data_IF_088941801832
#
_entry.id   IF_088941801832
#
_cell.length_a   1.000
_cell.length_b   1.000
_cell.length_c   1.000
_cell.angle_alpha   90.00
_cell.angle_beta   90.00
_cell.angle_gamma   90.00
#
_symmetry.space_group_name_H-M   'P 1'
#
loop_
_entity.id
_entity.type
_entity.pdbx_description
1 polymer ?
#
# COMPACT_ATOMS: atom_id res chain seq x y z
N UNK A 1 -19.52 28.77 -10.57
CA UNK A 1 -18.49 28.88 -10.21
C UNK A 1 -17.71 29.63 -8.85
N UNK A 2 -17.57 29.06 -7.78
CA UNK A 2 -16.58 27.89 -7.52
C UNK A 2 -16.59 27.17 -6.39
N UNK A 3 -17.08 25.96 -6.72
CA UNK A 3 -16.88 25.25 -5.11
C UNK A 3 -15.64 25.56 -4.07
N UNK A 4 -16.41 25.60 -2.79
CA UNK A 4 -15.56 26.42 -1.50
C UNK A 4 -14.86 24.76 -1.36
N UNK A 5 -13.72 24.19 -2.07
CA UNK A 5 -12.94 23.00 -1.74
C UNK A 5 -12.57 22.91 -0.40
N UNK A 6 -13.44 22.19 0.84
CA UNK A 6 -12.96 21.93 2.20
C UNK A 6 -11.92 21.29 2.20
N UNK A 7 -10.98 22.09 3.06
CA UNK A 7 -9.40 21.26 3.03
C UNK A 7 -8.97 21.86 4.23
N UNK A 8 -9.38 22.36 5.40
CA UNK A 8 -8.60 22.08 6.45
C UNK A 8 -9.94 22.02 7.70
N UNK A 9 -9.86 20.72 8.31
CA UNK A 9 -10.12 20.30 9.45
C UNK A 9 -9.37 21.14 10.29
N UNK A 10 -8.82 21.84 10.58
CA UNK A 10 -8.34 23.00 12.18
C UNK A 10 -6.87 22.59 11.70
N UNK A 11 -6.37 22.58 12.81
CA UNK A 11 -4.53 22.44 12.93
C UNK A 11 -4.48 22.44 14.40
N UNK A 12 -3.97 21.32 14.83
CA UNK A 12 -3.44 21.29 16.47
C UNK A 12 -1.92 21.35 15.94
N UNK A 13 -1.54 21.62 17.32
CA UNK A 13 -0.20 22.29 17.74
C UNK A 13 0.58 20.73 18.96
N UNK A 14 1.65 20.12 18.14
CA UNK A 14 1.70 19.04 18.96
C UNK A 14 3.13 19.57 19.19
N UNK A 15 4.44 19.28 20.02
CA UNK A 15 5.39 19.01 20.27
C UNK A 15 6.20 18.00 20.69
N UNK A 16 7.18 18.10 19.46
CA UNK A 16 8.03 16.47 19.19
C UNK A 16 8.50 16.34 20.80
N UNK A 17 8.20 14.79 20.89
CA UNK A 17 9.32 14.44 22.62
C UNK A 17 11.03 14.50 22.02
N UNK A 18 11.47 14.42 23.28
CA UNK A 18 12.76 14.00 23.29
C UNK A 18 13.64 13.14 22.43
N UNK A 19 12.94 12.20 21.46
CA UNK A 19 13.00 11.23 20.61
C UNK A 19 13.00 12.00 18.92
N UNK A 20 12.31 13.41 19.30
CA UNK A 20 12.00 13.81 17.93
C UNK A 20 10.66 13.21 17.43
N UNK A 21 9.66 12.22 18.40
CA UNK A 21 8.65 11.84 17.59
C UNK A 21 7.61 12.75 17.96
N UNK A 22 6.65 12.95 16.54
CA UNK A 22 5.36 13.75 16.88
C UNK A 22 3.97 12.22 16.63
N UNK A 23 3.04 12.34 17.54
CA UNK A 23 1.92 11.30 17.79
C UNK A 23 1.40 12.04 16.73
N UNK A 24 0.73 11.35 15.62
CA UNK A 24 -0.28 11.99 14.86
C UNK A 24 -2.11 11.94 14.47
N UNK A 25 -2.07 10.60 15.88
CA UNK A 25 -3.28 10.07 16.02
C UNK A 25 -3.15 8.73 16.10
N UNK A 26 -4.28 7.72 16.85
CA UNK A 26 -4.43 6.11 16.79
C UNK A 26 -4.84 6.04 15.48
N UNK A 27 -5.63 6.52 14.95
CA UNK A 27 -6.69 6.05 13.80
C UNK A 27 -5.10 5.93 12.39
N UNK A 28 -3.75 6.10 12.71
CA UNK A 28 -2.60 6.08 11.53
C UNK A 28 -1.78 5.25 12.55
N UNK A 29 -2.31 4.24 13.04
CA UNK A 29 -1.12 3.55 14.49
C UNK A 29 -0.81 2.20 12.93
N UNK A 30 -1.49 1.86 12.23
CA UNK A 30 -0.95 0.99 10.91
C UNK A 30 -0.75 1.63 9.58
N UNK A 31 -0.29 2.89 9.40
CA UNK A 31 0.06 3.62 8.28
C UNK A 31 1.33 3.83 8.47
N UNK A 32 1.79 3.52 6.85
CA UNK A 32 3.47 3.89 6.55
C UNK A 32 3.31 4.84 6.04
N UNK A 33 4.05 5.89 6.33
CA UNK A 33 4.16 6.86 5.74
C UNK A 33 5.02 7.63 4.80
N UNK A 34 5.39 7.58 3.19
CA UNK A 34 6.40 8.59 2.85
C UNK A 34 7.16 10.14 3.83
N UNK A 35 7.81 10.48 4.20
CA UNK A 35 8.06 11.72 4.77
C UNK A 35 9.09 12.74 3.96
N UNK A 36 7.90 13.62 3.14
CA UNK A 36 8.96 14.71 2.28
C UNK A 36 8.97 15.77 3.03
N UNK A 37 10.11 16.25 2.73
CA UNK A 37 10.91 17.48 3.32
C UNK A 37 10.98 18.53 2.37
N UNK A 38 10.30 19.76 2.40
CA UNK A 38 10.39 20.73 1.29
C UNK A 38 11.08 21.47 1.96
N UNK A 39 11.93 22.68 0.45
CA UNK A 39 13.04 23.55 0.54
C UNK A 39 12.41 24.90 1.62
N UNK A 40 10.93 25.02 1.93
CA UNK A 40 10.15 26.20 3.06
C UNK A 40 9.96 25.66 4.11
N UNK A 41 10.95 23.90 4.38
CA UNK A 41 10.64 23.85 5.41
C UNK A 41 9.60 22.95 6.13
N UNK A 42 8.31 23.21 5.19
CA UNK A 42 7.38 22.00 5.61
C UNK A 42 7.57 20.54 5.02
N UNK A 43 7.24 19.58 6.65
CA UNK A 43 7.03 18.44 6.24
C UNK A 43 6.10 17.94 5.82
N UNK A 44 5.63 17.29 4.64
CA UNK A 44 5.07 16.52 3.86
C UNK A 44 4.64 15.08 4.51
N UNK A 45 3.30 14.47 5.18
CA UNK A 45 3.37 12.93 5.36
C UNK A 45 2.11 12.67 4.23
N UNK A 46 2.41 11.70 3.67
CA UNK A 46 1.52 10.74 2.71
C UNK A 46 1.47 9.64 2.72
N UNK A 47 0.36 8.90 3.59
CA UNK A 47 -0.01 7.59 3.24
C UNK A 47 0.58 6.79 2.40
N UNK A 48 1.18 5.82 2.42
CA UNK A 48 1.68 4.61 1.52
C UNK A 48 1.62 3.30 2.15
N UNK A 49 1.41 2.38 0.82
CA UNK A 49 1.33 1.02 0.97
C UNK A 49 2.97 0.53 0.20
N UNK A 50 3.47 -0.13 0.72
CA UNK A 50 4.96 -1.11 0.51
C UNK A 50 4.37 -2.14 -0.29
N UNK A 51 4.79 -2.22 -1.71
CA UNK A 51 4.88 -3.15 -2.50
C UNK A 51 6.20 -3.75 -2.75
N UNK A 52 6.41 -5.36 -2.70
CA UNK A 52 7.68 -5.92 -3.03
C UNK A 52 8.09 -5.78 -4.29
N UNK A 53 9.68 -5.66 -4.47
CA UNK A 53 10.01 -5.60 -5.91
C UNK A 53 9.68 -6.91 -6.85
N UNK A 54 9.60 -8.18 -6.45
CA UNK A 54 8.99 -8.91 -7.58
C UNK A 54 7.41 -8.48 -7.86
N UNK A 55 6.51 -7.77 -6.94
CA UNK A 55 5.18 -7.66 -7.49
C UNK A 55 5.48 -6.29 -8.14
N UNK A 56 6.06 -5.35 -7.97
CA UNK A 56 5.90 -3.60 -8.56
C UNK A 56 5.81 -3.79 -9.80
N UNK A 57 6.64 -4.87 -10.50
CA UNK A 57 6.04 -4.85 -11.90
C UNK A 57 4.74 -4.66 -12.78
N UNK A 58 3.98 -5.25 -11.96
CA UNK A 58 2.69 -5.87 -12.43
C UNK A 58 1.84 -4.23 -13.20
N UNK A 59 2.43 -3.40 -11.98
CA UNK A 59 2.12 -1.98 -11.68
C UNK A 59 2.86 -0.98 -13.01
N UNK A 60 3.63 -1.47 -13.67
CA UNK A 60 4.50 -0.83 -14.36
C UNK A 60 3.70 -1.26 -15.65
N UNK A 61 3.29 -2.47 -16.12
CA UNK A 61 2.75 -3.16 -16.91
C UNK A 61 0.82 -3.57 -17.35
N UNK A 62 0.34 -2.17 -17.78
CA UNK A 62 -0.80 -1.87 -18.30
C UNK A 62 -1.93 -3.23 -18.60
N UNK A 63 -0.87 -3.93 -19.66
CA UNK A 63 -1.19 -5.36 -20.26
C UNK A 63 -1.65 -6.14 -19.13
N UNK A 64 -0.61 -6.64 -18.48
CA UNK A 64 -0.40 -7.53 -17.48
C UNK A 64 -1.91 -7.40 -16.12
N UNK A 65 -1.87 -6.08 -15.79
CA UNK A 65 -2.96 -5.79 -14.71
C UNK A 65 -4.12 -6.00 -15.21
N UNK A 66 -4.09 -5.78 -16.39
CA UNK A 66 -5.81 -5.62 -17.15
C UNK A 66 -6.04 -7.00 -17.35
N UNK A 67 -5.52 -7.82 -18.04
CA UNK A 67 -5.12 -9.59 -17.39
C UNK A 67 -5.69 -10.41 -16.60
N UNK A 68 -4.68 -9.35 -15.37
CA UNK A 68 -4.90 -10.13 -13.60
C UNK A 68 -6.61 -9.77 -13.46
N UNK A 69 -6.79 -8.52 -13.86
CA UNK A 69 -8.13 -8.18 -13.28
C UNK A 69 -9.17 -8.71 -14.03
N UNK A 70 -8.85 -8.95 -15.44
CA UNK A 70 -10.30 -9.95 -15.59
C UNK A 70 -10.67 -11.58 -15.41
N UNK A 71 -8.82 -12.00 -15.34
CA UNK A 71 -8.99 -13.60 -14.52
C UNK A 71 -9.87 -13.23 -12.93
N UNK A 72 -9.61 -12.18 -12.32
CA UNK A 72 -10.12 -12.02 -10.90
C UNK A 72 -11.39 -11.96 -10.76
N UNK A 73 -12.19 -11.21 -12.06
CA UNK A 73 -14.01 -11.02 -12.36
C UNK A 73 -14.32 -12.79 -12.68
N UNK A 74 -13.25 -13.09 -13.67
CA UNK A 74 -14.07 -14.23 -13.71
C UNK A 74 -13.92 -15.58 -12.93
N UNK A 75 -13.05 -15.60 -12.23
CA UNK A 75 -13.27 -16.24 -10.89
C UNK A 75 -13.81 -15.68 -9.84
N UNK A 76 -14.48 -14.64 -9.98
CA UNK A 76 -15.67 -14.03 -8.99
C UNK A 76 -17.15 -15.02 -9.51
N UNK A 77 -16.96 -14.50 -11.19
CA UNK A 77 -18.34 -15.30 -12.05
C UNK A 77 -18.19 -17.14 -11.78
N UNK A 78 -17.10 -17.50 -11.16
CA UNK A 78 -17.17 -18.93 -11.31
C UNK A 78 -16.73 -19.55 -12.84
N UNK A 79 -16.42 -18.47 -13.67
CA UNK A 79 -15.67 -18.97 -14.81
C UNK A 79 -14.71 -19.35 -14.97
N UNK A 80 -14.09 -20.42 -13.85
CA UNK A 80 -12.36 -21.04 -13.74
C UNK A 80 -12.61 -22.74 -14.19
N UNK A 81 -11.41 -22.99 -14.62
CA UNK A 81 -11.51 -24.53 -15.13
C UNK A 81 -10.39 -24.50 -13.96
N UNK A 82 -10.50 -25.85 -13.46
CA UNK A 82 -9.61 -26.67 -12.26
C UNK A 82 -8.58 -27.50 -13.55
N UNK A 83 -7.50 -27.11 -12.80
CA UNK A 83 -5.89 -27.91 -13.43
C UNK A 83 -5.78 -29.13 -12.93
N UNK A 84 -5.95 -28.98 -11.03
CA UNK A 84 -5.31 -29.91 -10.61
C UNK A 84 -4.98 -29.12 -9.50
N UNK A 85 -4.11 -29.80 -8.89
CA UNK A 85 -3.27 -29.71 -7.26
C UNK A 85 -1.80 -29.06 -8.21
N UNK A 86 -1.60 -27.99 -7.29
CA UNK A 86 -0.15 -27.36 -7.41
C UNK A 86 0.78 -27.84 -6.83
N UNK A 87 0.30 -28.68 -5.71
CA UNK A 87 1.24 -29.11 -4.69
C UNK A 87 2.29 -29.79 -5.33
N UNK A 88 2.52 -30.59 -6.05
CA UNK A 88 3.69 -31.22 -6.51
C UNK A 88 5.07 -29.87 -7.07
N UNK A 89 4.50 -28.72 -7.26
CA UNK A 89 5.55 -27.71 -7.53
C UNK A 89 6.11 -27.06 -6.17
N UNK A 90 5.43 -26.94 -4.86
CA UNK A 90 6.09 -26.83 -3.67
C UNK A 90 7.14 -27.12 -3.59
N UNK A 91 8.54 -26.35 -3.61
CA UNK A 91 9.94 -26.76 -2.88
C UNK A 91 9.49 -26.65 -1.29
N UNK A 92 10.09 -27.43 -0.87
CA UNK A 92 10.30 -27.60 0.99
C UNK A 92 11.47 -26.80 1.38
N UNK A 93 11.46 -25.65 0.67
CA UNK A 93 12.50 -24.54 1.00
C UNK A 93 12.35 -23.62 1.72
N UNK A 94 11.32 -23.56 2.25
CA UNK A 94 10.37 -22.87 3.54
C UNK A 94 10.55 -23.78 4.73
N UNK A 95 11.35 -24.81 4.80
CA UNK A 95 11.37 -24.99 6.07
C UNK A 95 12.51 -24.80 6.94
N UNK A 96 12.33 -23.60 7.70
CA UNK A 96 12.98 -23.00 8.80
C UNK A 96 13.59 -24.17 9.41
N UNK A 97 14.90 -25.00 9.68
CA UNK A 97 15.02 -25.89 10.42
C UNK A 97 16.00 -24.79 11.90
N UNK A 98 14.65 -25.10 12.88
CA UNK A 98 15.41 -25.35 14.25
C UNK A 98 15.70 -23.79 14.79
#
# INVERSE_FOLDING_TARGET
>A
MASKDSRFLGHELRKPDAQGRIIIGKEHADDTFAIERLDNGDILLRPVVVIHKQEAWLFANPEAMESVKRGLQQAAEGNVSSLGSFAEFATDEDSEED
#
